data_IF_239239766098
#
_entry.id   IF_239239766098
#
_cell.length_a   1.000
_cell.length_b   1.000
_cell.length_c   1.000
_cell.angle_alpha   90.00
_cell.angle_beta   90.00
_cell.angle_gamma   90.00
#
_symmetry.space_group_name_H-M   'P 1'
#
loop_
_entity.id
_entity.type
_entity.pdbx_description
1 polymer ?
#
# COMPACT_ATOMS: atom_id res chain seq x y z
N UNK A 1 37.32 5.72 12.76
CA UNK A 1 37.32 4.29 12.85
C UNK A 1 36.39 3.76 11.88
N UNK A 2 36.70 3.30 10.68
CA UNK A 2 35.32 2.97 9.62
C UNK A 2 34.79 1.60 10.41
N UNK A 3 33.45 1.65 11.15
CA UNK A 3 32.92 0.82 11.35
C UNK A 3 32.39 -0.26 9.75
N UNK A 4 33.82 -1.22 10.01
CA UNK A 4 33.12 -2.08 8.76
C UNK A 4 31.80 -2.66 8.95
N UNK A 5 31.24 -2.38 7.90
CA UNK A 5 29.84 -3.29 7.69
C UNK A 5 30.41 -4.30 7.09
N UNK A 6 30.35 -5.14 7.62
CA UNK A 6 30.52 -6.86 6.93
C UNK A 6 28.98 -7.09 6.05
N UNK A 7 29.70 -7.21 4.57
CA UNK A 7 28.58 -7.30 4.02
C UNK A 7 27.83 -8.73 4.51
N UNK A 8 26.93 -8.44 4.98
CA UNK A 8 25.71 -10.05 4.83
C UNK A 8 25.37 -10.15 3.36
N UNK A 9 25.61 -9.51 2.21
CA UNK A 9 25.04 -9.36 0.97
C UNK A 9 25.99 -10.66 0.44
N UNK A 10 26.92 -10.49 0.70
CA UNK A 10 28.19 -11.55 -0.04
C UNK A 10 27.71 -13.03 -0.10
N UNK A 11 26.74 -13.61 0.50
CA UNK A 11 26.14 -14.82 0.66
C UNK A 11 24.23 -14.32 0.27
N UNK A 12 24.13 -13.80 -0.72
CA UNK A 12 22.53 -13.93 -1.31
C UNK A 12 22.38 -15.17 -1.50
N UNK A 13 21.28 -16.26 -0.85
CA UNK A 13 20.74 -17.45 -1.04
C UNK A 13 20.64 -17.77 -2.44
N UNK A 14 20.61 -19.25 -2.82
CA UNK A 14 20.12 -19.51 -4.24
C UNK A 14 18.47 -18.85 -3.74
N UNK A 15 18.07 -18.73 -5.21
CA UNK A 15 16.51 -17.76 -5.49
C UNK A 15 15.74 -19.33 -4.89
N UNK A 16 14.77 -18.86 -4.08
CA UNK A 16 14.11 -19.69 -3.32
C UNK A 16 13.09 -20.89 -4.58
N UNK A 17 12.65 -21.62 -3.95
CA UNK A 17 12.21 -23.21 -4.61
C UNK A 17 11.42 -22.73 -5.26
N UNK A 18 10.82 -22.50 -6.84
CA UNK A 18 9.43 -22.20 -7.32
C UNK A 18 8.02 -22.68 -6.51
N UNK A 19 7.28 -21.96 -5.99
CA UNK A 19 5.98 -22.70 -5.25
C UNK A 19 6.04 -23.25 -4.33
N UNK A 20 7.14 -22.66 -3.46
CA UNK A 20 7.76 -23.41 -2.16
C UNK A 20 7.38 -22.06 -1.18
N UNK A 21 6.28 -22.19 -0.39
CA UNK A 21 6.38 -21.40 0.83
C UNK A 21 7.42 -21.42 2.26
N UNK A 22 8.05 -20.51 2.49
CA UNK A 22 8.76 -20.68 3.17
C UNK A 22 9.24 -19.60 4.54
N UNK A 23 8.39 -20.16 5.61
CA UNK A 23 7.95 -19.43 6.77
C UNK A 23 9.36 -19.05 7.38
N UNK A 24 9.24 -18.05 7.76
CA UNK A 24 10.32 -16.66 7.99
C UNK A 24 11.28 -16.66 7.30
N UNK A 25 11.12 -16.89 6.01
CA UNK A 25 12.07 -16.36 4.46
C UNK A 25 12.56 -17.45 4.50
N UNK A 26 13.35 -16.85 3.83
CA UNK A 26 14.58 -17.77 2.64
C UNK A 26 15.74 -17.77 3.44
N UNK A 27 16.01 -16.64 4.09
CA UNK A 27 17.61 -16.30 4.66
C UNK A 27 17.55 -16.82 6.61
N UNK A 28 18.63 -16.81 6.69
CA UNK A 28 19.17 -16.89 7.88
C UNK A 28 19.31 -15.34 8.88
N UNK A 29 18.10 -14.94 9.15
CA UNK A 29 18.35 -13.41 9.41
C UNK A 29 18.61 -13.35 10.66
N UNK A 30 19.80 -12.66 10.95
CA UNK A 30 20.70 -12.32 12.49
C UNK A 30 19.88 -12.06 13.70
N UNK A 31 19.90 -12.60 14.66
CA UNK A 31 19.35 -12.01 15.71
C UNK A 31 19.30 -10.98 16.16
N UNK A 32 18.49 -10.41 16.54
CA UNK A 32 18.15 -8.51 17.08
C UNK A 32 18.48 -8.83 18.55
N UNK A 33 19.40 -8.51 19.02
CA UNK A 33 19.66 -8.54 20.25
C UNK A 33 19.22 -7.09 20.72
N UNK A 34 18.98 -6.79 22.04
CA UNK A 34 18.64 -5.34 22.58
C UNK A 34 20.21 -4.01 22.53
N UNK A 35 21.09 -4.47 22.57
CA UNK A 35 22.10 -3.48 21.73
C UNK A 35 22.00 -3.17 20.60
N UNK A 36 21.03 -3.95 19.68
CA UNK A 36 21.29 -3.58 18.51
C UNK A 36 20.66 -1.69 17.95
N UNK A 37 21.28 -1.15 17.26
CA UNK A 37 21.12 0.35 17.15
C UNK A 37 19.65 0.35 16.43
N UNK A 38 19.48 -0.65 15.74
CA UNK A 38 17.84 -0.58 15.12
C UNK A 38 16.89 -0.88 15.77
N UNK A 39 17.16 -1.73 17.07
CA UNK A 39 15.86 -1.93 18.11
C UNK A 39 15.26 -0.71 18.35
N UNK A 40 13.80 -0.56 18.57
CA UNK A 40 12.59 0.06 18.11
C UNK A 40 12.53 1.17 17.02
N UNK A 41 13.51 0.36 15.78
CA UNK A 41 13.09 1.12 14.43
C UNK A 41 11.84 0.19 14.24
N UNK A 42 10.87 1.12 13.17
CA UNK A 42 9.78 0.66 12.61
C UNK A 42 9.00 1.76 11.25
N UNK A 43 8.62 0.75 10.42
CA UNK A 43 7.59 1.71 9.31
C UNK A 43 6.59 2.35 10.20
N UNK A 44 6.50 3.60 9.86
CA UNK A 44 5.44 4.14 10.34
C UNK A 44 4.60 5.25 9.84
N UNK A 45 4.59 5.08 8.18
CA UNK A 45 3.71 5.74 7.61
C UNK A 45 4.16 5.16 5.81
N UNK A 46 3.13 5.40 5.03
CA UNK A 46 3.25 5.40 3.58
C UNK A 46 2.94 6.73 3.22
N UNK A 47 4.12 7.62 2.08
CA UNK A 47 3.47 8.88 1.41
C UNK A 47 3.28 8.20 -0.15
N UNK A 48 1.87 9.00 -0.53
CA UNK A 48 1.57 8.81 -1.94
C UNK A 48 1.28 10.37 -2.15
N UNK A 49 1.94 10.67 -3.53
CA UNK A 49 0.82 11.88 -4.27
C UNK A 49 0.18 11.60 -4.47
N UNK A 50 -0.66 13.06 -4.45
CA UNK A 50 -2.73 12.88 -4.97
C UNK A 50 -2.75 13.84 -6.52
N UNK A 51 -3.18 13.95 -7.15
CA UNK A 51 -3.70 15.22 -7.93
C UNK A 51 -4.76 15.66 -7.52
N UNK A 52 -5.82 14.84 -7.04
CA UNK A 52 -7.50 15.45 -6.52
C UNK A 52 -7.60 15.30 -5.46
N UNK A 53 -7.72 15.91 -4.41
CA UNK A 53 -7.57 15.25 -3.00
C UNK A 53 -9.20 15.02 -2.49
N UNK A 54 -10.38 15.88 -3.51
CA UNK A 54 -11.51 15.69 -3.60
C UNK A 54 -11.86 13.79 -3.52
N UNK A 55 -11.52 13.63 -4.70
CA UNK A 55 -11.82 11.57 -5.34
C UNK A 55 -10.78 10.91 -4.01
N UNK A 56 -9.69 11.37 -4.17
CA UNK A 56 -9.06 10.81 -3.28
C UNK A 56 -9.45 10.71 -1.63
N UNK A 57 -9.50 11.64 -1.20
CA UNK A 57 -10.15 11.75 0.44
C UNK A 57 -11.99 10.57 0.27
N UNK A 58 -12.31 10.95 -0.60
CA UNK A 58 -13.52 10.35 -0.64
C UNK A 58 -13.62 8.80 -1.02
N UNK A 59 -12.26 8.59 -1.75
CA UNK A 59 -11.95 7.21 -1.54
C UNK A 59 -11.61 7.01 -0.74
N UNK A 60 -10.80 7.39 0.02
CA UNK A 60 -9.96 7.05 1.27
C UNK A 60 -11.23 7.00 2.49
N UNK A 61 -11.94 7.78 2.63
CA UNK A 61 -12.55 7.99 4.03
C UNK A 61 -13.82 7.71 3.94
N UNK A 62 -14.92 7.69 2.75
CA UNK A 62 -16.34 7.40 2.66
C UNK A 62 -16.00 5.97 2.65
N UNK A 63 -15.19 5.03 0.98
CA UNK A 63 -15.16 3.97 0.64
C UNK A 63 -14.43 3.05 1.38
N UNK A 64 -13.40 3.35 2.26
CA UNK A 64 -12.25 2.46 2.26
C UNK A 64 -12.43 2.58 3.76
N UNK A 65 -13.28 3.69 4.55
CA UNK A 65 -13.40 3.93 6.24
C UNK A 65 -11.89 4.32 6.74
N UNK A 66 -11.25 5.08 6.48
CA UNK A 66 -9.89 5.45 7.06
C UNK A 66 -10.24 6.99 7.48
N UNK A 67 -9.99 7.50 8.40
CA UNK A 67 -10.10 8.94 9.03
C UNK A 67 -9.03 9.53 9.26
N UNK A 68 -9.21 11.12 8.83
CA UNK A 68 -8.09 12.02 8.91
C UNK A 68 -7.94 12.14 10.77
N UNK A 69 -6.47 12.15 10.73
CA UNK A 69 -5.42 12.43 11.74
C UNK A 69 -5.60 13.45 12.09
N UNK A 70 -4.56 14.35 10.71
CA UNK A 70 -4.74 15.99 10.62
C UNK A 70 -3.91 16.29 9.35
N UNK A 71 -4.37 17.31 9.30
CA UNK A 71 -4.00 18.11 7.95
C UNK A 71 -3.39 19.40 7.90
N UNK A 72 -2.08 19.57 7.09
CA UNK A 72 -1.60 20.57 7.31
C UNK A 72 -1.08 21.23 5.47
N UNK A 73 -1.80 23.11 5.08
CA UNK A 73 -1.63 23.11 4.24
C UNK A 73 0.09 23.66 4.68
N UNK A 74 0.64 23.66 3.81
CA UNK A 74 2.57 23.98 3.65
C UNK A 74 2.61 25.02 2.79
N UNK A 75 1.58 25.64 2.20
CA UNK A 75 1.60 26.90 1.13
C UNK A 75 1.94 26.33 0.03
N UNK A 76 2.99 25.60 -0.31
CA UNK A 76 3.09 24.90 -2.24
C UNK A 76 2.48 23.41 -2.06
N UNK A 77 2.21 23.25 -0.93
CA UNK A 77 1.53 21.41 -1.10
C UNK A 77 0.74 21.57 0.48
N UNK A 78 -0.83 20.82 0.41
CA UNK A 78 -0.89 20.36 1.45
C UNK A 78 -0.88 18.57 1.56
N UNK A 79 -1.00 18.41 2.86
CA UNK A 79 -0.73 16.82 3.88
C UNK A 79 -1.52 15.93 4.32
N UNK A 80 -2.26 15.11 3.97
CA UNK A 80 -3.56 15.02 4.94
C UNK A 80 -3.10 13.34 5.17
N UNK A 81 -2.83 13.08 6.45
CA UNK A 81 -2.71 12.18 7.04
C UNK A 81 -3.87 11.49 7.61
N UNK A 82 -4.67 9.84 7.44
CA UNK A 82 -5.29 9.03 7.43
C UNK A 82 -4.63 7.88 8.24
N UNK A 83 -5.51 7.45 9.14
CA UNK A 83 -5.87 6.36 10.12
C UNK A 83 -6.51 5.39 10.35
N UNK A 84 -6.88 4.60 10.42
CA UNK A 84 -8.39 3.55 11.03
C UNK A 84 -8.25 3.68 12.80
N UNK A 85 -9.60 4.21 13.27
CA UNK A 85 -9.60 4.43 14.49
C UNK A 85 -9.86 2.64 14.54
N UNK A 86 -9.38 2.34 16.24
CA UNK A 86 -8.91 1.07 16.49
C UNK A 86 -9.95 0.57 17.35
N UNK A 87 -10.41 1.31 18.16
CA UNK A 87 -12.09 1.17 19.30
C UNK A 87 -13.42 1.40 18.50
N UNK A 88 -14.21 1.38 19.16
CA UNK A 88 -15.50 1.31 19.33
C UNK A 88 -15.73 3.04 19.78
N UNK A 89 -14.89 3.26 20.68
CA UNK A 89 -15.19 4.72 21.56
C UNK A 89 -13.94 5.30 20.56
N UNK A 90 -12.73 5.44 19.75
CA UNK A 90 -12.45 6.01 18.90
C UNK A 90 -13.41 6.27 17.29
N UNK A 91 -13.93 5.39 17.25
CA UNK A 91 -15.19 5.29 16.30
C UNK A 91 -16.35 6.53 16.54
N UNK A 92 -16.94 6.26 17.59
CA UNK A 92 -17.80 7.36 18.07
C UNK A 92 -17.38 8.65 18.10
N UNK A 93 -16.18 9.04 18.93
CA UNK A 93 -15.53 10.36 19.06
C UNK A 93 -14.41 10.55 17.91
N UNK A 94 -14.75 10.79 16.28
CA UNK A 94 -13.17 10.96 15.86
C UNK A 94 -12.59 12.62 16.46
N UNK A 95 -13.25 13.62 17.04
CA UNK A 95 -12.60 14.87 17.23
C UNK A 95 -11.71 14.29 18.33
N UNK A 96 -11.85 13.49 19.50
CA UNK A 96 -10.94 13.16 20.04
C UNK A 96 -9.87 12.63 19.95
N UNK A 97 -10.43 11.12 18.75
CA UNK A 97 -9.66 10.27 18.43
C UNK A 97 -8.20 11.12 17.69
N UNK A 98 -8.72 11.59 16.52
CA UNK A 98 -7.95 12.46 15.49
C UNK A 98 -6.60 13.63 16.66
N UNK A 99 -7.49 14.26 17.85
CA UNK A 99 -6.89 15.22 18.39
C UNK A 99 -5.63 14.67 18.96
N UNK A 100 -6.04 12.81 19.63
CA UNK A 100 -5.00 12.28 20.64
C UNK A 100 -3.80 12.03 19.76
N UNK A 101 -4.76 11.26 18.99
CA UNK A 101 -3.24 10.16 17.37
C UNK A 101 -2.90 11.33 16.95
N UNK A 102 -2.87 12.61 16.93
CA UNK A 102 -2.00 13.46 16.30
C UNK A 102 -1.00 13.79 17.33
N UNK A 103 -0.97 13.70 18.38
CA UNK A 103 -0.04 13.88 19.47
C UNK A 103 1.62 13.24 18.98
N UNK A 104 2.48 13.86 18.95
CA UNK A 104 3.63 13.33 18.44
C UNK A 104 4.43 11.73 18.94
N UNK A 105 3.97 11.59 20.67
CA UNK A 105 3.75 10.37 20.94
C UNK A 105 3.28 9.26 20.75
N UNK A 106 1.99 9.43 20.35
CA UNK A 106 1.26 8.48 19.87
C UNK A 106 1.29 8.47 18.59
N UNK A 107 1.66 9.56 17.31
CA UNK A 107 1.54 9.27 16.19
C UNK A 107 3.00 8.30 15.59
N UNK A 108 4.17 8.88 16.18
CA UNK A 108 5.46 8.50 16.07
C UNK A 108 5.10 6.55 16.55
N UNK A 109 4.12 5.74 17.06
CA UNK A 109 4.11 4.47 17.25
C UNK A 109 2.58 3.88 16.61
N UNK A 110 1.79 4.60 16.04
CA UNK A 110 0.83 4.40 15.04
C UNK A 110 1.08 3.61 13.96
N UNK A 111 0.52 2.53 14.00
CA UNK A 111 0.80 1.60 12.68
C UNK A 111 -0.21 1.54 11.53
N UNK A 112 0.05 1.36 10.10
CA UNK A 112 -1.07 1.49 9.20
C UNK A 112 -1.22 3.23 8.84
N UNK A 113 -0.31 4.03 8.94
CA UNK A 113 -0.28 5.94 8.84
C UNK A 113 -0.66 5.85 7.19
N UNK A 114 -1.25 6.43 6.31
CA UNK A 114 -1.39 6.94 4.82
C UNK A 114 -0.95 8.16 5.17
N UNK A 115 -0.19 8.56 4.65
CA UNK A 115 0.06 10.25 3.79
C UNK A 115 -0.18 10.60 2.38
N UNK A 116 -1.42 11.17 2.19
CA UNK A 116 -1.36 11.95 0.98
C UNK A 116 -0.93 13.27 0.79
N UNK A 117 -0.12 13.58 -0.33
CA UNK A 117 0.38 14.95 0.02
C UNK A 117 0.01 15.29 -1.86
N UNK A 118 -0.84 16.52 -2.09
CA UNK A 118 -1.20 17.16 -2.88
C UNK A 118 -0.16 18.40 -3.18
N UNK A 119 -0.21 18.58 -4.12
CA UNK A 119 0.98 19.65 -4.75
C UNK A 119 0.54 21.18 -5.42
N UNK A 120 -0.09 21.82 -4.82
CA UNK A 120 -0.91 23.00 -5.39
C UNK A 120 -0.65 23.29 -6.89
N UNK A 121 -1.78 22.87 -7.67
CA UNK A 121 -1.36 23.38 -9.18
C UNK A 121 -0.77 22.00 -9.62
N UNK A 122 -0.88 20.59 -9.48
CA UNK A 122 -0.66 19.33 -10.02
C UNK A 122 -2.00 18.92 -10.49
N UNK A 123 -2.85 19.59 -9.97
CA UNK A 123 -4.77 19.37 -10.67
C UNK A 123 -4.73 19.69 -12.28
N UNK A 124 -3.93 20.72 -12.54
CA UNK A 124 -4.20 21.68 -14.01
C UNK A 124 -4.22 20.97 -14.56
N UNK A 125 -4.68 21.45 -16.08
CA UNK A 125 -4.80 20.60 -17.00
C UNK A 125 -2.45 20.26 -17.42
N UNK A 126 -1.88 19.66 -18.27
CA UNK A 126 -0.49 19.66 -18.44
C UNK A 126 -0.19 20.78 -18.59
N UNK A 127 -0.77 21.31 -20.27
CA UNK A 127 -0.73 22.61 -20.91
C UNK A 127 -0.77 23.98 -19.82
N UNK A 128 -1.13 23.36 -18.37
CA UNK A 128 -1.27 24.65 -17.48
C UNK A 128 -0.40 24.46 -16.60
N UNK A 129 0.37 23.58 -16.80
CA UNK A 129 1.31 23.30 -15.44
C UNK A 129 0.99 22.42 -14.92
N UNK A 130 -0.02 21.23 -15.13
CA UNK A 130 -0.23 20.16 -13.90
C UNK A 130 0.28 19.09 -14.59
N UNK A 131 0.14 18.08 -13.79
CA UNK A 131 1.54 16.57 -14.07
C UNK A 131 0.47 15.67 -13.74
N UNK A 132 0.73 14.22 -14.55
CA UNK A 132 0.36 13.10 -14.56
C UNK A 132 1.33 11.86 -13.27
N UNK A 133 0.47 11.92 -12.55
CA UNK A 133 1.05 11.25 -11.12
C UNK A 133 1.81 10.04 -11.64
N UNK A 134 2.55 8.67 -11.77
CA UNK A 134 2.82 7.37 -12.02
C UNK A 134 2.25 6.81 -10.63
N UNK A 135 1.90 5.80 -10.62
CA UNK A 135 1.40 5.05 -9.90
C UNK A 135 2.83 3.60 -9.29
N UNK A 136 3.78 3.62 -10.05
CA UNK A 136 4.61 2.64 -9.81
C UNK A 136 4.26 1.27 -10.78
N UNK A 137 3.60 1.22 -11.48
CA UNK A 137 3.15 0.22 -12.64
C UNK A 137 3.07 0.48 -13.96
N UNK A 138 3.62 1.35 -14.14
CA UNK A 138 3.59 1.60 -15.38
C UNK A 138 5.14 1.84 -16.07
N UNK A 139 5.69 1.49 -17.31
CA UNK A 139 7.00 1.94 -17.71
C UNK A 139 6.80 3.49 -18.12
N UNK A 140 8.35 4.21 -17.85
CA UNK A 140 9.41 3.93 -17.19
C UNK A 140 9.70 3.80 -15.86
N UNK A 141 8.41 4.39 -15.23
CA UNK A 141 8.62 4.26 -13.58
C UNK A 141 7.89 3.24 -12.64
N UNK A 142 8.11 2.42 -12.96
CA UNK A 142 7.99 0.79 -12.51
C UNK A 142 8.80 1.07 -11.04
N UNK A 143 8.34 0.06 -9.82
CA UNK A 143 8.34 0.38 -8.66
C UNK A 143 7.94 0.42 -7.35
N UNK A 144 6.91 0.77 -7.56
CA UNK A 144 5.61 0.57 -6.40
C UNK A 144 4.47 -0.14 -7.45
N UNK A 145 4.18 -1.41 -5.95
CA UNK A 145 2.94 -2.45 -6.73
C UNK A 145 1.47 -1.87 -6.02
N UNK A 146 1.67 -1.97 -5.01
CA UNK A 146 -0.05 -1.70 -4.53
C UNK A 146 -0.08 -1.51 -2.97
N UNK A 147 -1.07 -0.82 -2.45
CA UNK A 147 -1.08 -0.95 -1.11
C UNK A 147 -2.09 -2.49 -0.65
N UNK A 148 -1.40 -2.88 0.42
CA UNK A 148 -2.23 -4.38 1.28
C UNK A 148 -3.23 -3.72 2.32
N UNK A 149 -4.63 -3.93 1.85
CA UNK A 149 -5.67 -3.69 3.07
C UNK A 149 -6.25 -5.26 3.32
N UNK A 150 -6.68 -5.31 4.93
CA UNK A 150 -6.87 -6.63 5.53
C UNK A 150 -9.12 -5.90 5.45
N UNK A 151 -9.64 -6.30 5.69
CA UNK A 151 -11.02 -6.19 5.79
C UNK A 151 -11.56 -7.58 5.92
N UNK A 152 -12.72 -7.22 6.79
CA UNK A 152 -13.73 -8.42 7.84
C UNK A 152 -14.03 -9.52 6.16
N UNK A 153 -14.50 -9.18 5.10
CA UNK A 153 -15.50 -9.74 3.90
C UNK A 153 -14.83 -9.03 2.73
N UNK A 154 -13.79 -9.61 1.79
CA UNK A 154 -13.17 -8.99 0.93
C UNK A 154 -14.52 -9.20 -0.65
N UNK A 155 -15.04 -10.36 -0.53
CA UNK A 155 -16.61 -10.12 -1.74
C UNK A 155 -17.63 -9.33 -1.41
N UNK A 156 -17.97 -9.02 -0.19
CA UNK A 156 -18.99 -7.68 0.06
C UNK A 156 -18.09 -6.36 -0.21
N UNK A 157 -16.62 -5.90 0.15
CA UNK A 157 -16.40 -4.90 0.06
C UNK A 157 -16.02 -4.61 -0.91
N UNK A 158 -15.41 -5.51 -2.29
CA UNK A 158 -15.64 -5.28 -3.74
C UNK A 158 -16.35 -4.97 -4.31
N UNK A 159 -17.88 -6.05 -3.68
CA UNK A 159 -18.97 -5.30 -4.45
C UNK A 159 -19.49 -4.20 -4.38
N UNK A 160 -19.44 -3.51 -2.68
CA UNK A 160 -19.45 -2.17 -2.29
C UNK A 160 -18.61 -1.11 -2.94
N UNK A 161 -17.60 -1.21 -3.28
CA UNK A 161 -16.72 -0.45 -4.07
C UNK A 161 -17.32 -0.61 -5.68
N UNK A 162 -17.16 -1.55 -6.06
CA UNK A 162 -18.26 -1.85 -7.66
C UNK A 162 -18.98 -0.95 -7.69
N UNK A 163 -20.52 -0.97 -6.72
CA UNK A 163 -21.35 -0.30 -6.53
C UNK A 163 -21.24 1.44 -6.44
N UNK A 164 -20.04 1.73 -6.15
CA UNK A 164 -19.87 2.75 -5.91
C UNK A 164 -18.74 3.18 -6.83
N UNK A 165 -18.59 2.78 -7.92
CA UNK A 165 -17.64 3.17 -9.32
C UNK A 165 -16.61 2.65 -9.57
N UNK A 166 -15.84 1.71 -8.05
CA UNK A 166 -14.54 1.76 -8.24
C UNK A 166 -14.30 1.23 -9.00
N UNK A 167 -13.00 0.98 -9.74
CA UNK A 167 -12.58 0.13 -10.88
C UNK A 167 -12.18 -1.18 -10.14
N UNK A 168 -12.81 -2.41 -10.18
CA UNK A 168 -11.90 -3.31 -10.22
C UNK A 168 -11.26 -3.87 -11.08
N UNK A 169 -9.77 -4.18 -10.52
CA UNK A 169 -9.03 -5.00 -11.48
C UNK A 169 -8.59 -6.04 -11.78
N UNK A 170 -8.72 -6.97 -10.21
CA UNK A 170 -8.89 -8.43 -10.46
C UNK A 170 -9.93 -9.04 -9.38
N UNK A 171 -11.02 -9.48 -9.72
CA UNK A 171 -12.22 -10.35 -8.52
C UNK A 171 -11.49 -11.13 -7.93
N UNK A 172 -12.23 -11.13 -7.08
CA UNK A 172 -12.10 -12.45 -5.70
C UNK A 172 -12.18 -13.94 -6.42
N UNK A 173 -11.72 -14.92 -6.47
CA UNK A 173 -11.35 -16.08 -7.30
C UNK A 173 -10.70 -16.37 -8.32
N UNK A 174 -10.23 -14.93 -9.26
CA UNK A 174 -9.60 -14.98 -10.50
C UNK A 174 -8.03 -15.16 -10.14
N UNK A 175 -7.62 -16.28 -10.72
CA UNK A 175 -6.20 -16.56 -10.47
C UNK A 175 -5.20 -16.91 -11.68
N UNK A 176 -5.79 -16.56 -12.57
CA UNK A 176 -4.85 -16.53 -14.20
C UNK A 176 -3.58 -15.41 -14.18
N UNK A 177 -2.80 -15.69 -15.40
CA UNK A 177 -1.85 -14.65 -15.34
C UNK A 177 -2.30 -13.17 -15.59
N UNK A 178 -3.60 -13.36 -16.38
CA UNK A 178 -4.11 -12.09 -16.68
C UNK A 178 -4.42 -11.32 -15.27
N UNK A 179 -4.57 -12.14 -13.99
CA UNK A 179 -5.02 -11.15 -12.89
C UNK A 179 -3.61 -10.51 -12.46
N UNK A 180 -2.46 -10.78 -13.09
CA UNK A 180 -0.80 -9.79 -12.83
C UNK A 180 -0.69 -9.65 -13.99
N UNK A 181 -1.46 -8.98 -14.89
CA UNK A 181 -0.71 -8.26 -16.27
C UNK A 181 0.30 -8.13 -16.47
N UNK A 182 1.41 -8.48 -17.28
CA UNK A 182 2.41 -7.80 -17.52
C UNK A 182 2.39 -6.79 -18.79
N UNK A 183 2.83 -5.83 -18.53
CA UNK A 183 2.69 -4.43 -19.50
C UNK A 183 3.46 -5.21 -20.37
N UNK A 184 2.74 -4.20 -22.16
CA UNK A 184 3.52 -4.32 -23.14
C UNK A 184 5.20 -4.32 -22.93
N UNK A 185 5.38 -3.33 -22.42
CA UNK A 185 7.26 -3.14 -22.18
C UNK A 185 7.46 -3.93 -21.67
N UNK A 186 6.72 -5.12 -21.21
CA UNK A 186 7.31 -6.44 -19.85
C UNK A 186 7.56 -7.52 -21.06
N UNK A 187 6.44 -7.87 -21.65
CA UNK A 187 6.43 -8.49 -22.52
C UNK A 187 6.73 -8.68 -23.65
N UNK A 188 7.45 -7.89 -24.55
CA UNK A 188 8.36 -7.57 -25.23
C UNK A 188 9.67 -7.74 -25.11
N UNK A 189 9.99 -7.95 -24.07
CA UNK A 189 11.22 -7.79 -23.34
C UNK A 189 11.28 -9.48 -22.37
N UNK A 190 10.54 -10.34 -22.52
CA UNK A 190 10.39 -11.30 -22.01
C UNK A 190 10.54 -11.56 -20.50
N UNK A 191 10.71 -10.09 -20.17
CA UNK A 191 10.71 -10.30 -18.44
C UNK A 191 9.37 -10.91 -17.31
N UNK A 192 9.13 -11.52 -16.53
CA UNK A 192 8.51 -12.06 -15.73
C UNK A 192 7.12 -12.48 -16.83
N UNK A 193 7.72 -13.18 -17.92
CA UNK A 193 6.51 -13.87 -18.39
C UNK A 193 6.05 -15.58 -18.58
N UNK A 194 7.01 -15.97 -17.62
CA UNK A 194 6.57 -17.06 -16.98
C UNK A 194 5.20 -17.62 -16.94
N UNK A 195 5.30 -18.63 -16.65
CA UNK A 195 3.71 -19.27 -15.57
C UNK A 195 4.30 -19.42 -14.15
N UNK A 196 3.04 -18.42 -13.42
CA UNK A 196 2.72 -18.46 -11.94
C UNK A 196 2.72 -20.05 -11.46
N UNK A 197 3.28 -20.49 -10.47
CA UNK A 197 2.90 -21.70 -9.92
C UNK A 197 1.83 -21.59 -9.17
N UNK A 198 1.52 -23.23 -9.28
CA UNK A 198 -0.07 -23.41 -8.50
C UNK A 198 -0.52 -22.69 -7.26
N UNK A 199 0.70 -22.62 -6.26
CA UNK A 199 0.66 -22.65 -4.95
C UNK A 199 0.19 -20.98 -4.77
N UNK A 200 0.80 -20.29 -5.37
CA UNK A 200 0.67 -18.51 -6.33
C UNK A 200 -0.69 -18.56 -6.48
N UNK A 201 -0.96 -18.89 -7.41
CA UNK A 201 -2.47 -19.06 -7.95
C UNK A 201 -3.32 -19.19 -7.10
N UNK A 202 -3.68 -20.17 -6.11
CA UNK A 202 -4.23 -20.20 -4.88
C UNK A 202 -4.49 -19.60 -4.36
N UNK A 203 -2.93 -18.56 -3.47
CA UNK A 203 -2.89 -17.89 -2.84
C UNK A 203 -3.90 -16.44 -3.83
N UNK A 204 -3.62 -16.28 -4.97
CA UNK A 204 -4.68 -15.61 -5.94
C UNK A 204 -6.05 -15.64 -5.59
N UNK A 205 -6.65 -16.38 -5.51
CA UNK A 205 -7.91 -17.04 -5.12
C UNK A 205 -8.62 -15.86 -4.11
N UNK A 206 -8.00 -15.43 -3.36
CA UNK A 206 -8.61 -14.93 -1.78
C UNK A 206 -7.85 -13.64 -1.40
N UNK A 207 -7.06 -12.91 -2.87
CA UNK A 207 -7.43 -11.80 -3.26
C UNK A 207 -7.97 -10.81 -3.98
N UNK A 208 -8.58 -9.89 -3.69
CA UNK A 208 -8.75 -8.95 -4.98
C UNK A 208 -8.38 -7.77 -5.29
N UNK A 209 -8.30 -6.72 -6.42
CA UNK A 209 -7.19 -6.30 -6.76
C UNK A 209 -8.27 -4.63 -6.91
N UNK A 210 -8.24 -3.46 -6.54
CA UNK A 210 -9.46 -2.36 -6.84
C UNK A 210 -7.88 -1.13 -7.12
N UNK A 211 -8.48 -0.36 -8.02
CA UNK A 211 -7.86 0.40 -7.97
C UNK A 211 -8.65 2.38 -7.73
N UNK A 212 -7.37 2.69 -6.91
CA UNK A 212 -7.72 3.96 -6.22
C UNK A 212 -8.44 5.44 -7.28
N UNK A 213 -8.82 6.51 -7.49
CA UNK A 213 -8.52 7.81 -8.39
C UNK A 213 -7.43 8.07 -9.07
N UNK A 214 -6.32 7.82 -8.00
CA UNK A 214 -4.58 7.58 -8.76
C UNK A 214 -4.47 6.56 -9.44
N UNK A 215 -5.37 5.63 -9.38
CA UNK A 215 -4.96 4.30 -10.25
C UNK A 215 -3.76 3.46 -9.50
N UNK A 216 -3.75 3.57 -8.36
CA UNK A 216 -3.45 2.72 -7.51
C UNK A 216 -3.96 1.42 -7.13
N UNK A 217 -2.97 0.20 -7.31
CA UNK A 217 -3.88 -0.91 -6.55
C UNK A 217 -3.76 -1.08 -5.61
N UNK A 218 -4.93 -1.69 -5.09
CA UNK A 218 -5.34 -2.46 -4.05
C UNK A 218 -5.45 -3.71 -4.05
N UNK A 219 -4.66 -4.23 -2.58
CA UNK A 219 -4.94 -5.71 -2.29
C UNK A 219 -6.02 -5.60 -1.50
N UNK A 220 -7.25 -6.56 -1.37
CA UNK A 220 -7.87 -6.55 -0.22
C UNK A 220 -7.71 -8.02 -0.25
N UNK A 221 -7.41 -8.38 1.40
CA UNK A 221 -7.28 -9.77 1.89
C UNK A 221 -8.13 -9.73 3.42
N UNK A 222 -8.77 -11.43 3.51
CA UNK A 222 -9.90 -11.33 4.36
C UNK A 222 -9.00 -11.29 5.92
N UNK A 223 -10.14 -10.88 6.48
CA UNK A 223 -9.43 -11.57 8.18
C UNK A 223 -10.35 -12.22 8.35
N UNK A 224 -9.33 -13.48 9.05
CA UNK A 224 -10.21 -14.65 9.38
C UNK A 224 -10.79 -14.92 10.74
N UNK A 225 -10.67 -13.61 11.31
CA UNK A 225 -11.13 -13.27 12.72
C UNK A 225 -12.21 -11.98 12.58
N UNK A 226 -12.51 -11.17 11.55
CA UNK A 226 -13.15 -10.23 11.38
C UNK A 226 -14.79 -10.77 11.36
#
# INVERSE_FOLDING_TARGET
MSLGWANSFDKLPDEPTPGVFHSGGHYDDPPLPESDPTVGYKLNHMMMRIRDPKSTLHFYIDLMGMRTVWTMNAGPFTIYYLAYPSSELDRRDLENWSQKTSQTNILLHKRGLLELKHIHGSENPVEEGGYEISNGNHPPYLGFGHLGFTVPNVKAAVERLRDAGVRVVKDLGFNGRESIPLTEWERERGVGADEMTESYKETLKHVAHVADPVTTLFSCLNDPNG
#
